data_IF_042897036827
#
_entry.id   IF_042897036827
#
_cell.length_a   1.000
_cell.length_b   1.000
_cell.length_c   1.000
_cell.angle_alpha   90.00
_cell.angle_beta   90.00
_cell.angle_gamma   90.00
#
_symmetry.space_group_name_H-M   'P 1'
#
loop_
_entity.id
_entity.type
_entity.pdbx_description
1 polymer ?
#
# COMPACT_ATOMS: atom_id res chain seq x y z
N UNK A 1 -1.08 -3.47 -16.47
CA UNK A 1 -1.92 -2.94 -15.21
C UNK A 1 -1.80 -3.59 -14.17
N UNK A 2 -2.14 -4.96 -13.91
CA UNK A 2 -2.23 -5.70 -12.81
C UNK A 2 -0.37 -5.90 -12.16
N UNK A 3 -0.01 -6.38 -12.81
CA UNK A 3 1.69 -6.70 -13.11
C UNK A 3 2.80 -5.51 -12.46
N UNK A 4 2.25 -4.67 -13.20
CA UNK A 4 2.74 -3.21 -12.78
C UNK A 4 2.45 -2.75 -11.95
N UNK A 5 1.25 -2.79 -11.14
CA UNK A 5 0.93 -2.40 -9.59
C UNK A 5 1.45 -3.13 -8.60
N UNK A 6 1.33 -4.46 -8.80
CA UNK A 6 2.53 -5.45 -7.97
C UNK A 6 3.87 -5.24 -8.05
N UNK A 7 4.29 -4.28 -9.07
CA UNK A 7 5.46 -3.77 -9.29
C UNK A 7 6.02 -2.74 -8.09
N UNK A 8 5.26 -1.92 -8.07
CA UNK A 8 4.65 -1.08 -7.55
C UNK A 8 4.53 -1.04 -5.83
N UNK A 9 4.30 -2.03 -5.83
CA UNK A 9 3.60 -2.58 -4.13
C UNK A 9 5.20 -3.37 -4.01
N UNK A 10 6.11 -3.77 -5.01
CA UNK A 10 7.14 -4.08 -3.90
C UNK A 10 7.40 -3.05 -2.73
N UNK A 11 7.31 -2.04 -3.10
CA UNK A 11 7.58 -0.88 -1.67
C UNK A 11 6.04 -0.79 -1.07
N UNK A 12 6.30 -0.37 0.40
CA UNK A 12 4.77 -0.01 0.32
C UNK A 12 4.41 1.47 0.19
N UNK A 13 2.82 1.22 -0.68
CA UNK A 13 2.57 2.67 -0.86
C UNK A 13 0.90 2.85 -0.65
N UNK A 14 0.45 4.21 -0.45
CA UNK A 14 -1.18 4.25 0.03
C UNK A 14 -1.57 4.60 -1.62
N UNK A 15 -3.06 4.09 -1.33
CA UNK A 15 -4.06 4.10 -2.36
C UNK A 15 -3.77 5.18 -3.13
N UNK A 16 -3.55 6.36 -2.74
CA UNK A 16 -3.41 7.79 -3.86
C UNK A 16 -1.66 7.78 -4.31
N UNK A 17 -0.68 7.35 -3.76
CA UNK A 17 0.46 7.04 -4.12
C UNK A 17 0.79 6.28 -5.49
N UNK A 18 -0.40 5.17 -5.23
CA UNK A 18 -0.23 3.90 -6.31
C UNK A 18 -1.30 4.68 -7.31
N UNK A 19 -2.52 5.38 -7.26
CA UNK A 19 -3.13 6.14 -8.01
C UNK A 19 -2.61 6.97 -9.21
N UNK A 20 -1.84 7.77 -8.27
CA UNK A 20 -0.70 8.59 -8.58
C UNK A 20 0.10 8.12 -10.16
N UNK A 21 0.96 6.95 -9.22
CA UNK A 21 1.83 5.96 -10.08
C UNK A 21 1.36 5.26 -11.44
N UNK A 22 -0.28 4.76 -11.47
CA UNK A 22 -0.74 4.13 -12.59
C UNK A 22 -1.86 5.28 -13.28
N UNK A 23 -1.27 6.46 -12.80
CA UNK A 23 -2.52 7.72 -13.67
C UNK A 23 -4.14 7.06 -13.20
N UNK A 24 -4.33 6.54 -12.73
CA UNK A 24 -6.04 6.24 -12.11
C UNK A 24 -6.41 7.49 -10.79
N UNK A 25 -7.52 7.19 -10.74
CA UNK A 25 -8.32 8.45 -9.48
C UNK A 25 -7.87 7.51 -8.43
N UNK A 26 -7.96 7.81 -7.32
CA UNK A 26 -7.76 7.53 -5.76
C UNK A 26 -8.35 5.97 -5.63
N UNK A 27 -9.96 6.38 -5.93
CA UNK A 27 -10.98 5.46 -5.85
C UNK A 27 -10.73 4.23 -6.57
N UNK A 28 -10.34 4.11 -7.82
CA UNK A 28 -10.09 3.09 -8.79
C UNK A 28 -8.69 2.26 -8.39
N UNK A 29 -7.97 3.29 -7.75
CA UNK A 29 -6.72 2.26 -6.90
C UNK A 29 -7.00 1.52 -6.02
N UNK A 30 -7.75 2.32 -4.99
CA UNK A 30 -8.90 1.71 -4.13
C UNK A 30 -9.55 0.08 -3.88
N UNK A 31 -10.26 0.33 -5.23
CA UNK A 31 -11.02 -0.91 -5.76
C UNK A 31 -9.63 -1.52 -6.39
N UNK A 32 -9.10 -1.59 -6.78
CA UNK A 32 -7.80 -2.55 -7.21
C UNK A 32 -7.30 -3.24 -6.25
N UNK A 33 -6.63 -1.97 -5.14
CA UNK A 33 -5.77 -2.73 -3.65
C UNK A 33 -6.89 -4.12 -3.35
N UNK A 34 -8.24 -4.06 -3.27
CA UNK A 34 -9.18 -4.58 -2.58
C UNK A 34 -9.14 -6.11 -3.48
N UNK A 35 -9.59 -5.96 -4.87
CA UNK A 35 -9.13 -7.09 -5.56
C UNK A 35 -8.12 -7.69 -5.87
N UNK A 36 -6.73 -7.40 -5.46
CA UNK A 36 -5.65 -7.61 -5.73
C UNK A 36 -5.62 -8.25 -4.04
N UNK A 37 -6.01 -7.70 -2.89
CA UNK A 37 -6.12 -8.23 -1.86
C UNK A 37 -7.06 -9.66 -1.54
N UNK A 38 -7.96 -9.64 -1.91
CA UNK A 38 -9.18 -10.35 -1.89
C UNK A 38 -8.39 -11.84 -3.07
N UNK A 39 -7.57 -11.79 -4.40
CA UNK A 39 -6.94 -12.79 -4.66
C UNK A 39 -5.04 -12.80 -4.23
N UNK A 40 -5.08 -12.16 -3.05
CA UNK A 40 -4.07 -12.91 -2.24
C UNK A 40 -2.79 -11.91 -2.70
N UNK A 41 -2.33 -11.10 -3.62
CA UNK A 41 -1.44 -10.37 -4.18
C UNK A 41 -1.02 -9.17 -3.11
N UNK A 42 -1.66 -8.84 -2.13
CA UNK A 42 -1.67 -7.92 -1.77
C UNK A 42 -1.85 -7.89 -0.45
N UNK A 43 -1.81 -6.72 0.61
CA UNK A 43 -2.22 -6.61 1.81
C UNK A 43 -1.93 -5.52 2.35
N UNK A 44 -3.04 -4.55 3.42
CA UNK A 44 -2.49 -3.90 4.16
C UNK A 44 -1.23 -3.90 4.88
N UNK A 45 -0.88 -3.39 4.65
CA UNK A 45 0.51 -2.98 5.91
C UNK A 45 0.09 -2.50 7.09
N UNK A 46 -0.79 -2.75 8.10
CA UNK A 46 -1.18 -1.95 9.53
C UNK A 46 -0.07 -1.92 10.32
N UNK A 47 0.31 -0.33 9.80
CA UNK A 47 1.38 -0.34 10.81
C UNK A 47 0.88 -0.33 12.83
N UNK A 48 0.86 -1.61 12.80
CA UNK A 48 0.09 -1.69 14.37
C UNK A 48 1.29 -2.34 15.18
N UNK A 49 1.47 -1.55 15.85
CA UNK A 49 2.35 -1.89 17.26
C UNK A 49 3.53 -2.25 17.36
N UNK A 50 4.41 -1.70 16.28
CA UNK A 50 5.77 -2.06 16.37
C UNK A 50 6.68 -0.07 16.29
N UNK A 51 6.03 0.44 15.37
CA UNK A 51 6.85 1.55 14.85
C UNK A 51 6.23 2.48 15.86
N UNK A 52 5.74 2.33 17.11
CA UNK A 52 5.65 3.39 18.56
C UNK A 52 6.73 3.49 19.24
N UNK A 53 7.89 2.02 18.86
CA UNK A 53 9.06 1.83 19.68
C UNK A 53 10.39 1.88 18.88
N UNK A 54 9.64 2.10 17.72
CA UNK A 54 10.90 2.29 16.46
C UNK A 54 11.89 3.70 16.45
N UNK A 55 13.15 3.69 16.51
CA UNK A 55 13.83 5.25 16.72
C UNK A 55 13.60 5.75 15.33
N UNK A 56 13.83 5.03 14.21
CA UNK A 56 13.05 5.38 13.11
C UNK A 56 11.27 5.73 12.68
N UNK A 57 10.78 6.26 13.82
CA UNK A 57 9.28 6.01 13.61
C UNK A 57 9.14 7.55 13.05
N UNK A 58 9.54 8.21 13.35
CA UNK A 58 9.19 9.87 12.09
C UNK A 58 10.04 9.90 11.02
N UNK A 59 10.56 8.71 9.92
CA UNK A 59 10.84 8.48 8.98
C UNK A 59 9.20 7.13 8.34
N UNK A 60 8.67 6.81 9.35
CA UNK A 60 7.82 5.65 8.74
C UNK A 60 6.82 7.05 8.21
N UNK A 61 5.93 6.91 6.98
CA UNK A 61 4.63 7.73 6.17
C UNK A 61 3.74 7.83 7.59
N UNK A 62 2.70 8.56 7.29
CA UNK A 62 1.32 9.22 8.21
C UNK A 62 0.83 7.54 8.69
N UNK A 63 1.04 6.98 10.09
CA UNK A 63 0.18 6.51 10.84
C UNK A 63 -1.51 6.51 10.63
N UNK A 64 -1.94 7.21 9.93
CA UNK A 64 -3.56 7.38 10.15
C UNK A 64 -3.42 7.24 8.37
N UNK A 65 -2.36 6.80 7.71
CA UNK A 65 -2.83 6.32 6.27
C UNK A 65 -2.25 4.64 6.15
N UNK A 66 -3.12 4.23 5.53
CA UNK A 66 -3.00 2.88 5.33
C UNK A 66 -2.10 2.43 4.00
N UNK A 67 -1.55 2.00 3.83
CA UNK A 67 0.05 1.52 3.55
C UNK A 67 -0.07 -0.02 2.85
N UNK A 68 -0.11 -0.07 1.75
CA UNK A 68 -0.10 -1.28 0.52
C UNK A 68 1.06 -1.97 0.39
N UNK A 69 1.14 -3.45 -0.05
CA UNK A 69 2.25 -4.42 -0.02
C UNK A 69 2.00 -5.30 -0.76
N UNK A 70 2.86 -5.98 -1.23
CA UNK A 70 2.95 -7.34 -2.84
C UNK A 70 2.45 -8.41 -1.55
N UNK A 71 1.64 -8.85 -1.35
CA UNK A 71 1.56 -10.55 -0.47
C UNK A 71 3.19 -11.49 -1.21
N UNK A 72 3.64 -12.23 -0.03
CA UNK A 72 4.35 -13.12 -0.29
C UNK A 72 4.21 -14.06 -1.13
#
# INVERSE_FOLDING_TARGET
>A
MIQEALALLATPKTPSELARALGLRPETAELLLRHLEAKGYARPLNCGTACGRCAFKELCGDPAKVHWVRAP
#
